data_IF_124680689123
#
_entry.id   IF_124680689123
#
_cell.length_a   1.000
_cell.length_b   1.000
_cell.length_c   1.000
_cell.angle_alpha   90.00
_cell.angle_beta   90.00
_cell.angle_gamma   90.00
#
_symmetry.space_group_name_H-M   'P 1'
#
loop_
_entity.id
_entity.type
_entity.pdbx_description
1 polymer ?
#
# COMPACT_ATOMS: atom_id res chain seq x y z
N UNK A 1 8.39 -26.05 -3.46
CA UNK A 1 7.39 -26.76 -3.21
C UNK A 1 6.10 -25.40 -3.29
N UNK A 2 5.47 -25.27 -4.06
CA UNK A 2 4.99 -24.24 -5.07
C UNK A 2 2.80 -24.72 -4.18
N UNK A 3 2.95 -23.48 -3.25
CA UNK A 3 1.74 -23.87 -2.53
C UNK A 3 0.41 -23.40 -3.59
N UNK A 4 -0.49 -24.17 -3.18
CA UNK A 4 -1.87 -24.16 -4.41
C UNK A 4 -2.40 -23.02 -4.04
N UNK A 5 -2.92 -22.50 -5.46
CA UNK A 5 -3.28 -21.22 -5.38
C UNK A 5 -4.93 -21.92 -5.36
N UNK A 6 -5.41 -21.04 -3.76
CA UNK A 6 -6.85 -20.73 -3.58
C UNK A 6 -7.92 -20.58 -5.02
N UNK A 7 -8.28 -21.56 -5.30
CA UNK A 7 -10.04 -21.52 -6.59
C UNK A 7 -11.38 -20.67 -5.74
N UNK A 8 -11.09 -19.41 -5.53
CA UNK A 8 -12.40 -18.85 -5.90
C UNK A 8 -11.91 -17.13 -4.95
N UNK A 9 -13.07 -16.76 -6.12
CA UNK A 9 -12.84 -14.93 -5.97
C UNK A 9 -13.34 -14.55 -4.43
N UNK A 10 -12.50 -14.37 -3.22
CA UNK A 10 -13.51 -14.13 -2.14
C UNK A 10 -13.49 -12.85 -2.10
N UNK A 11 -15.11 -12.53 -1.72
CA UNK A 11 -15.42 -11.08 -1.38
C UNK A 11 -15.72 -10.56 -0.32
N UNK A 12 -14.80 -11.22 0.59
CA UNK A 12 -14.68 -10.52 2.05
C UNK A 12 -13.54 -9.24 2.23
N UNK A 13 -13.45 -9.04 3.27
CA UNK A 13 -12.35 -8.22 3.91
C UNK A 13 -11.08 -8.54 3.54
N UNK A 14 -9.91 -7.81 3.54
CA UNK A 14 -8.93 -8.36 3.66
C UNK A 14 -8.45 -8.83 5.10
N UNK A 15 -7.77 -10.03 5.15
CA UNK A 15 -6.88 -10.17 6.32
C UNK A 15 -5.76 -9.70 6.57
N UNK A 16 -5.84 -9.67 7.87
CA UNK A 16 -4.13 -9.20 8.25
C UNK A 16 -3.05 -9.74 7.98
N UNK A 17 -3.06 -11.18 6.97
CA UNK A 17 -1.66 -11.49 6.33
C UNK A 17 -2.23 -11.12 5.21
N UNK A 18 -3.36 -11.45 4.54
CA UNK A 18 -3.36 -10.23 3.10
C UNK A 18 -2.69 -8.94 2.57
N UNK A 19 -2.92 -7.72 3.91
CA UNK A 19 -2.15 -6.92 3.95
C UNK A 19 -1.10 -6.71 3.97
N UNK A 20 -0.33 -7.60 5.23
CA UNK A 20 0.95 -8.04 5.41
C UNK A 20 1.40 -8.29 4.02
N UNK A 21 1.02 -9.31 3.56
CA UNK A 21 1.45 -9.41 1.95
C UNK A 21 1.38 -8.12 0.64
N UNK A 22 0.18 -7.27 0.95
CA UNK A 22 0.54 -6.11 -0.02
C UNK A 22 1.36 -5.56 0.75
N UNK A 23 1.57 -5.25 1.96
CA UNK A 23 2.89 -4.38 2.08
C UNK A 23 4.70 -4.54 1.39
N UNK A 24 4.47 -5.95 1.45
CA UNK A 24 5.85 -6.52 1.45
C UNK A 24 5.81 -6.60 -0.09
N UNK A 25 5.01 -6.64 -1.12
CA UNK A 25 4.61 -6.70 -2.42
C UNK A 25 5.04 -5.30 -2.91
N UNK A 26 4.50 -4.13 -2.14
CA UNK A 26 4.49 -2.57 -2.35
C UNK A 26 5.75 -2.22 -2.36
N UNK A 27 6.78 -2.49 -1.05
CA UNK A 27 8.02 -2.81 -0.94
C UNK A 27 9.25 -2.83 -1.67
N UNK A 28 8.81 -4.20 -2.77
CA UNK A 28 9.13 -4.71 -4.07
C UNK A 28 9.11 -4.32 -5.18
N UNK A 29 8.09 -3.04 -4.84
CA UNK A 29 7.98 -2.39 -6.84
C UNK A 29 6.60 -3.70 -7.56
N UNK A 30 6.15 -4.37 -6.80
CA UNK A 30 5.32 -5.17 -7.60
C UNK A 30 3.58 -4.38 -8.04
N UNK A 31 3.15 -4.90 -9.26
CA UNK A 31 2.14 -4.34 -9.62
C UNK A 31 0.99 -4.70 -8.46
N UNK A 32 -0.27 -4.23 -8.68
CA UNK A 32 -1.29 -4.51 -8.64
C UNK A 32 -1.69 -5.89 -9.09
N UNK A 33 -1.56 -6.53 -10.28
CA UNK A 33 -2.37 -7.57 -10.63
C UNK A 33 -1.04 -8.70 -9.89
N UNK A 34 0.11 -8.29 -10.51
CA UNK A 34 0.72 -9.58 -9.17
C UNK A 34 0.42 -9.50 -7.92
N UNK A 35 -0.05 -8.33 -7.46
CA UNK A 35 -0.11 -8.54 -5.97
C UNK A 35 -1.40 -9.28 -5.66
N UNK A 36 -2.42 -9.13 -6.78
CA UNK A 36 -3.84 -9.77 -6.76
C UNK A 36 -3.60 -10.86 -7.00
N UNK A 37 -2.92 -11.79 -7.72
CA UNK A 37 -3.12 -12.84 -8.06
C UNK A 37 -1.36 -13.58 -7.17
N UNK A 38 -1.34 -12.85 -6.54
CA UNK A 38 -0.35 -13.28 -5.00
C UNK A 38 -1.80 -14.03 -4.04
N UNK A 39 -2.69 -12.79 -3.59
CA UNK A 39 -3.90 -13.23 -3.00
C UNK A 39 -5.06 -13.56 -2.78
N UNK A 40 -5.08 -14.38 -4.42
CA UNK A 40 -6.37 -14.91 -5.05
C UNK A 40 -7.52 -13.94 -4.65
N UNK A 41 -7.11 -12.73 -4.78
CA UNK A 41 -8.23 -11.05 -4.98
C UNK A 41 -7.86 -10.84 -6.28
N UNK A 42 -9.06 -9.86 -6.44
CA UNK A 42 -8.85 -8.68 -7.52
C UNK A 42 -7.83 -7.53 -7.81
N UNK A 43 -7.50 -7.05 -8.65
CA UNK A 43 -6.88 -6.07 -8.76
C UNK A 43 -7.30 -4.82 -8.36
N UNK A 44 -8.80 -4.63 -8.66
CA UNK A 44 -9.95 -3.73 -7.89
C UNK A 44 -9.72 -3.78 -6.60
N UNK A 45 -9.26 -4.85 -5.45
CA UNK A 45 -9.17 -4.91 -3.92
C UNK A 45 -7.99 -4.67 -3.63
N UNK A 46 -7.22 -4.95 -4.15
CA UNK A 46 -5.73 -4.15 -4.22
C UNK A 46 -5.65 -2.85 -3.95
N UNK A 47 -6.12 -2.61 -5.37
CA UNK A 47 -6.21 -0.96 -5.62
C UNK A 47 -6.69 0.27 -4.41
N UNK A 48 -7.88 -0.44 -4.01
CA UNK A 48 -8.98 0.23 -3.31
C UNK A 48 -7.96 0.18 -1.81
N UNK A 49 -7.67 -1.15 -1.61
CA UNK A 49 -6.95 -0.83 -0.27
C UNK A 49 -5.69 0.15 0.02
N UNK A 50 -5.36 -0.23 -1.22
CA UNK A 50 -3.87 0.90 -1.49
C UNK A 50 -4.06 1.99 -1.21
N UNK A 51 -5.49 2.82 -2.00
CA UNK A 51 -5.84 3.91 -2.22
C UNK A 51 -6.14 4.60 -0.82
N UNK A 52 -6.66 3.57 0.21
CA UNK A 52 -7.55 3.80 0.77
C UNK A 52 -6.29 4.19 2.44
N UNK A 53 -5.39 3.14 2.94
CA UNK A 53 -4.83 3.06 3.92
C UNK A 53 -3.35 3.38 3.59
N UNK A 54 -3.00 4.53 2.77
CA UNK A 54 -1.95 5.24 2.86
C UNK A 54 -2.13 6.58 3.88
N UNK A 55 -0.95 6.64 4.33
CA UNK A 55 -0.26 7.81 5.52
C UNK A 55 1.05 8.36 5.31
N UNK A 56 0.82 9.72 5.40
CA UNK A 56 1.94 10.79 5.43
C UNK A 56 3.01 9.94 6.73
N UNK A 57 4.38 9.93 6.17
CA UNK A 57 5.56 10.11 7.10
C UNK A 57 6.64 11.02 6.98
N UNK A 58 6.43 12.01 6.22
CA UNK A 58 7.01 13.06 6.70
C UNK A 58 6.57 14.36 5.57
N UNK A 59 6.55 15.61 6.20
CA UNK A 59 7.64 16.38 7.22
C UNK A 59 7.01 15.03 8.70
N UNK A 60 7.61 15.74 9.44
CA UNK A 60 7.25 15.01 11.18
C UNK A 60 6.11 15.48 11.00
N UNK A 61 5.90 16.59 11.38
CA UNK A 61 4.37 17.73 11.32
C UNK A 61 3.18 16.75 11.44
N UNK A 62 3.30 15.91 9.92
CA UNK A 62 2.29 15.54 9.29
C UNK A 62 2.24 13.67 9.88
N UNK A 63 3.01 13.17 10.29
CA UNK A 63 2.97 11.86 10.41
C UNK A 63 1.86 11.71 11.31
N UNK A 64 1.14 10.71 10.03
CA UNK A 64 0.25 9.49 10.35
C UNK A 64 -0.98 10.62 9.86
N UNK A 65 -0.53 11.23 9.22
CA UNK A 65 -2.19 11.93 8.82
C UNK A 65 -2.38 10.88 7.68
N UNK A 66 -4.06 10.80 7.03
CA UNK A 66 -3.96 10.27 6.05
C UNK A 66 -3.31 10.93 4.81
N UNK A 67 -3.30 9.71 3.13
CA UNK A 67 -2.28 10.87 2.48
C UNK A 67 -3.60 11.85 1.86
N UNK A 68 -3.06 12.73 1.66
CA UNK A 68 -3.97 13.82 1.20
C UNK A 68 -4.31 13.20 -0.38
N UNK A 69 -5.82 13.46 -1.17
CA UNK A 69 -5.82 13.41 -1.97
C UNK A 69 -5.08 13.78 -3.21
N UNK A 70 -4.87 14.85 -2.86
CA UNK A 70 -4.01 15.36 -4.29
C UNK A 70 -2.36 15.45 -4.01
N UNK A 71 -1.71 14.85 -4.18
CA UNK A 71 -0.37 14.24 -4.43
C UNK A 71 1.06 15.16 -5.87
N UNK A 72 -0.12 15.43 -7.06
CA UNK A 72 0.40 16.19 -7.73
C UNK A 72 1.19 17.35 -7.33
N UNK A 73 2.68 17.43 -7.99
CA UNK A 73 3.64 17.78 -7.72
C UNK A 73 4.82 17.79 -6.91
N UNK A 74 4.30 17.08 -5.66
CA UNK A 74 4.96 16.31 -4.83
C UNK A 74 6.29 15.57 -5.33
N UNK A 75 5.86 14.71 -5.75
CA UNK A 75 6.72 13.57 -6.17
C UNK A 75 5.72 12.76 -7.56
N UNK A 76 6.67 12.61 -8.92
CA UNK A 76 6.09 11.50 -10.25
C UNK A 76 5.63 10.31 -9.57
N UNK A 77 6.33 9.46 -8.68
CA UNK A 77 6.19 8.21 -8.17
C UNK A 77 4.77 8.12 -7.22
N UNK A 78 4.34 9.42 -6.44
CA UNK A 78 2.89 9.57 -6.10
C UNK A 78 1.15 9.68 -7.46
N UNK A 79 2.20 10.53 -8.71
CA UNK A 79 0.66 10.19 -9.65
C UNK A 79 0.30 9.24 -10.53
N UNK A 80 0.95 8.00 -10.51
CA UNK A 80 0.68 6.75 -10.67
C UNK A 80 1.01 5.83 -9.49
N UNK A 81 0.45 4.55 -10.19
CA UNK A 81 0.29 3.34 -9.21
C UNK A 81 1.76 2.83 -8.29
N UNK A 82 1.83 2.44 -7.28
CA UNK A 82 1.04 2.46 -5.87
C UNK A 82 0.62 3.69 -5.68
N UNK A 83 1.39 4.88 -5.94
CA UNK A 83 0.84 6.05 -5.41
C UNK A 83 1.54 6.39 -3.90
N UNK A 84 2.49 5.56 -3.76
CA UNK A 84 2.81 5.49 -2.33
C UNK A 84 4.58 4.99 -2.41
N UNK A 85 5.77 5.32 -1.64
CA UNK A 85 6.70 5.61 -1.18
C UNK A 85 7.02 3.76 -1.02
N UNK A 86 6.48 3.20 -0.67
CA UNK A 86 6.72 1.69 -0.22
C UNK A 86 8.11 0.97 -0.75
N UNK A 87 7.92 1.13 -2.73
CA UNK A 87 9.66 0.48 -3.26
C UNK A 87 10.53 1.81 -3.73
N UNK A 88 10.29 2.96 -3.45
CA UNK A 88 10.96 3.60 -3.82
C UNK A 88 12.47 3.30 -3.47
N UNK A 89 13.49 4.12 -4.18
CA UNK A 89 14.92 3.74 -4.37
C UNK A 89 15.46 4.69 -3.59
N UNK A 90 15.17 5.58 -3.63
CA UNK A 90 15.32 7.20 -2.71
C UNK A 90 14.96 6.68 -1.37
N UNK A 91 14.26 5.78 -1.07
CA UNK A 91 13.61 5.05 0.51
C UNK A 91 15.29 4.59 1.15
N UNK A 92 16.04 4.04 0.60
CA UNK A 92 17.04 3.04 0.94
C UNK A 92 18.38 3.37 0.82
N UNK A 93 18.82 4.63 0.00
CA UNK A 93 19.85 5.59 -0.46
C UNK A 93 19.75 6.96 0.64
N UNK A 94 20.33 7.75 -0.24
CA UNK A 94 20.86 9.01 0.53
C UNK A 94 19.46 9.55 0.98
N UNK A 95 18.24 9.08 1.06
CA UNK A 95 17.17 9.85 1.13
C UNK A 95 16.54 10.56 0.54
N UNK A 96 15.30 10.34 0.11
CA UNK A 96 14.24 10.99 -0.71
C UNK A 96 13.86 12.71 0.20
N UNK A 97 14.41 13.89 -0.81
CA UNK A 97 14.23 15.18 -0.29
C UNK A 97 12.81 15.47 -0.88
N UNK A 98 11.91 14.81 -1.74
CA UNK A 98 10.57 15.08 -1.85
C UNK A 98 9.35 14.89 -0.63
N UNK A 99 8.75 16.08 -0.25
CA UNK A 99 7.62 16.06 0.46
C UNK A 99 6.44 15.75 -0.07
N UNK A 100 5.09 15.60 0.71
CA UNK A 100 5.12 15.09 1.37
C UNK A 100 5.64 13.11 1.09
N UNK A 101 6.05 12.70 1.84
CA UNK A 101 6.33 11.15 1.58
C UNK A 101 4.84 10.25 2.29
N UNK A 102 4.77 9.84 1.46
CA UNK A 102 3.29 8.51 1.72
C UNK A 102 3.52 7.41 1.71
N UNK A 103 3.20 6.20 3.34
CA UNK A 103 3.03 4.86 2.36
C UNK A 103 2.34 4.33 3.37
N UNK A 104 1.75 3.23 2.39
CA UNK A 104 0.84 1.80 2.78
C UNK A 104 1.76 1.18 3.69
N UNK A 105 0.45 1.25 5.16
CA UNK A 105 0.83 0.33 6.27
C UNK A 105 -0.02 -1.04 6.74
N UNK A 106 0.14 -1.84 6.25
CA UNK A 106 -0.75 -2.87 6.66
C UNK A 106 -1.10 -2.99 7.83
N UNK A 107 -0.37 -2.63 9.27
CA UNK A 107 -0.76 -2.46 10.99
C UNK A 107 -1.86 -1.01 10.73
N UNK A 108 -2.10 -0.39 10.46
CA UNK A 108 -2.66 0.91 10.11
C UNK A 108 -3.93 0.49 9.59
N UNK A 109 -3.95 -0.23 8.37
CA UNK A 109 -4.71 -0.45 7.78
C UNK A 109 -6.30 -1.76 8.74
N UNK A 110 -5.48 -2.90 9.37
CA UNK A 110 -6.03 -3.32 10.24
C UNK A 110 -6.82 -2.81 11.44
N UNK A 111 -5.80 -1.79 12.30
CA UNK A 111 -6.53 -1.17 13.24
C UNK A 111 -8.02 -0.25 12.89
N UNK A 112 -7.26 0.78 11.35
CA UNK A 112 -8.91 1.05 10.61
C UNK A 112 -9.82 -0.32 10.76
N UNK A 113 -9.60 -1.22 10.15
CA UNK A 113 -10.46 -2.37 9.93
C UNK A 113 -11.30 -2.60 11.19
N UNK A 114 -10.21 -3.06 12.12
CA UNK A 114 -11.21 -3.22 13.24
C UNK A 114 -11.28 -2.34 14.52
N UNK A 115 -11.62 -1.08 14.23
CA UNK A 115 -12.14 -0.09 14.58
C UNK A 115 -13.66 0.44 13.83
N UNK A 116 -14.16 -0.31 13.02
CA UNK A 116 -15.37 -0.24 12.33
C UNK A 116 -16.18 -1.25 12.38
N UNK A 117 -15.62 -2.42 13.39
CA UNK A 117 -16.61 -3.53 14.41
C UNK A 117 -17.15 -2.98 15.14
#
# INVERSE_FOLDING_TARGET
>A
MSRPKPSGRSYGRLTRHERNTVERMLDRNRSAREIAAELGRSPSTVTREVAAHRYVTAPRSRYGEPAPADLSGACPRLSAWPRCCNGCSHRRGYGCSRRPRVFYSARRAQEAADAEL
#
